data_IF_458127118286
#
_entry.id   IF_458127118286
#
_cell.length_a   1.000
_cell.length_b   1.000
_cell.length_c   1.000
_cell.angle_alpha   90.00
_cell.angle_beta   90.00
_cell.angle_gamma   90.00
#
_symmetry.space_group_name_H-M   'P 1'
#
loop_
_entity.id
_entity.type
_entity.pdbx_description
1 polymer ?
#
# COMPACT_ATOMS: atom_id res chain seq x y z
N UNK A 1 17.43 -31.65 53.14
CA UNK A 1 16.32 -31.26 52.53
C UNK A 1 17.06 -31.17 50.84
N UNK A 2 15.96 -31.29 50.17
CA UNK A 2 16.02 -31.75 48.50
C UNK A 2 14.92 -30.95 48.12
N UNK A 3 16.08 -29.30 47.91
CA UNK A 3 15.38 -28.44 46.89
C UNK A 3 15.12 -29.24 45.10
N UNK A 4 13.89 -29.00 45.03
CA UNK A 4 13.60 -29.34 43.24
C UNK A 4 13.80 -28.37 42.45
N UNK A 5 14.74 -28.40 41.38
CA UNK A 5 15.04 -27.35 40.45
C UNK A 5 13.35 -27.46 39.61
N UNK A 6 12.71 -26.06 39.50
CA UNK A 6 11.69 -25.69 38.70
C UNK A 6 12.24 -25.05 37.63
N UNK A 7 12.68 -25.67 36.40
CA UNK A 7 13.07 -24.67 35.39
C UNK A 7 11.56 -24.67 34.81
N UNK A 8 11.28 -22.93 34.71
CA UNK A 8 10.42 -22.60 34.14
C UNK A 8 11.11 -22.02 32.30
N UNK A 9 10.60 -23.08 31.55
CA UNK A 9 10.87 -22.75 30.29
C UNK A 9 9.67 -21.28 29.51
N UNK A 10 10.39 -20.88 29.64
CA UNK A 10 9.38 -19.13 28.65
C UNK A 10 9.15 -19.64 27.14
N UNK A 11 8.06 -19.73 27.17
CA UNK A 11 7.62 -20.24 25.81
C UNK A 11 7.37 -18.48 25.31
N UNK A 12 8.33 -18.28 24.63
CA UNK A 12 8.37 -16.63 23.71
C UNK A 12 7.49 -16.94 22.39
N UNK A 13 6.19 -16.81 22.65
CA UNK A 13 5.54 -16.92 21.30
C UNK A 13 5.73 -15.87 20.48
N UNK A 14 6.45 -15.84 19.52
CA UNK A 14 6.62 -14.40 18.09
C UNK A 14 5.33 -15.06 17.94
N UNK A 15 4.54 -13.80 18.31
CA UNK A 15 3.45 -13.49 17.51
C UNK A 15 3.89 -12.95 15.76
N UNK A 16 3.81 -13.77 14.74
CA UNK A 16 3.48 -13.16 13.67
C UNK A 16 2.65 -12.31 13.69
N UNK A 17 2.54 -11.46 13.91
CA UNK A 17 1.79 -10.09 13.01
C UNK A 17 2.26 -10.02 11.79
N UNK A 18 1.15 -11.30 11.12
CA UNK A 18 0.83 -10.88 9.85
C UNK A 18 -0.13 -9.93 9.52
N UNK A 19 0.49 -8.81 9.01
CA UNK A 19 -0.09 -7.19 8.56
C UNK A 19 -0.85 -8.00 7.89
N UNK A 20 -2.22 -7.73 8.50
CA UNK A 20 -3.81 -7.93 7.68
C UNK A 20 -3.75 -6.70 7.45
N UNK A 21 -3.97 -6.49 6.17
CA UNK A 21 -3.94 -5.62 4.88
C UNK A 21 -5.17 -4.52 5.36
N UNK A 22 -5.28 -4.06 6.09
CA UNK A 22 -6.85 -2.94 5.98
C UNK A 22 -7.46 -2.65 5.26
N UNK A 23 -8.61 -3.17 4.92
CA UNK A 23 -9.93 -3.44 3.91
C UNK A 23 -9.78 -1.89 3.22
N UNK A 24 -9.78 -1.55 2.13
CA UNK A 24 -9.99 -0.86 1.43
C UNK A 24 -10.62 0.35 2.02
N UNK A 25 -12.25 -0.10 2.35
CA UNK A 25 -13.07 0.68 2.66
C UNK A 25 -12.84 1.34 4.12
N UNK A 26 -11.95 0.78 4.78
CA UNK A 26 -11.54 1.27 6.26
C UNK A 26 -10.36 2.28 5.96
N UNK A 27 -9.79 2.52 4.80
CA UNK A 27 -8.79 3.35 4.87
C UNK A 27 -9.41 4.76 5.08
N UNK A 28 -9.11 5.80 6.43
CA UNK A 28 -9.34 7.45 6.59
C UNK A 28 -8.35 8.16 5.03
N UNK A 29 -9.00 9.20 4.84
CA UNK A 29 -8.61 9.73 3.69
C UNK A 29 -9.12 11.41 4.87
N UNK A 30 -8.56 12.57 4.19
CA UNK A 30 -9.19 13.88 4.63
C UNK A 30 -9.32 14.69 3.05
N UNK A 31 -9.61 14.20 2.40
CA UNK A 31 -9.98 14.60 1.25
C UNK A 31 -11.45 15.24 1.22
N UNK A 32 -11.43 16.50 0.37
CA UNK A 32 -12.95 17.05 0.06
C UNK A 32 -13.80 16.28 -0.92
N UNK A 33 -14.93 16.16 -0.79
CA UNK A 33 -15.86 15.49 -1.65
C UNK A 33 -15.70 16.18 -3.55
N UNK A 34 -15.51 17.19 -3.14
CA UNK A 34 -14.49 18.11 -4.36
C UNK A 34 -13.65 17.54 -4.89
N UNK A 35 -12.48 17.64 -4.02
CA UNK A 35 -11.50 16.39 -4.95
C UNK A 35 -11.55 15.23 -5.02
N UNK A 36 -12.50 14.42 -4.47
CA UNK A 36 -12.88 12.84 -4.66
C UNK A 36 -13.55 12.89 -6.26
N UNK A 37 -14.57 13.33 -6.32
CA UNK A 37 -15.17 14.23 -7.79
C UNK A 37 -14.51 14.48 -8.78
N UNK A 38 -13.74 15.23 -8.44
CA UNK A 38 -12.83 15.73 -9.43
C UNK A 38 -11.87 14.46 -10.32
N UNK A 39 -11.21 13.63 -8.83
CA UNK A 39 -10.69 12.62 -9.31
C UNK A 39 -11.24 11.34 -9.75
N UNK A 40 -12.40 11.39 -9.67
CA UNK A 40 -13.64 10.07 -9.95
C UNK A 40 -13.88 10.44 -11.83
N UNK A 41 -13.81 12.09 -11.66
CA UNK A 41 -13.90 12.30 -13.37
C UNK A 41 -12.86 11.94 -14.46
N UNK A 42 -11.66 12.40 -13.77
CA UNK A 42 -10.32 12.41 -14.19
C UNK A 42 -10.06 10.93 -14.81
N UNK A 43 -10.30 9.64 -13.69
CA UNK A 43 -10.06 8.23 -13.72
C UNK A 43 -11.02 7.51 -14.40
N UNK A 44 -11.91 8.61 -14.94
CA UNK A 44 -13.07 7.48 -15.24
C UNK A 44 -13.34 6.51 -15.82
N UNK A 45 -12.29 6.68 -17.28
CA UNK A 45 -11.97 5.61 -18.42
C UNK A 45 -10.24 5.64 -18.31
N UNK A 46 -9.60 5.16 -17.12
CA UNK A 46 -8.82 4.89 -16.89
C UNK A 46 -8.67 3.23 -16.47
N UNK A 47 -8.76 1.88 -17.15
CA UNK A 47 -8.85 0.76 -16.63
C UNK A 47 -8.38 0.25 -15.42
N UNK A 48 -7.50 0.73 -14.98
CA UNK A 48 -6.84 0.04 -13.92
C UNK A 48 -6.86 0.55 -12.67
N UNK A 49 -7.26 1.96 -12.30
CA UNK A 49 -7.72 2.84 -11.32
C UNK A 49 -9.38 2.82 -11.20
N UNK A 50 -9.51 2.73 -10.12
CA UNK A 50 -11.02 3.02 -9.24
C UNK A 50 -10.79 4.35 -8.71
N UNK A 51 -11.64 5.23 -8.19
CA UNK A 51 -11.69 6.08 -7.16
C UNK A 51 -12.97 5.92 -6.52
N UNK A 52 -12.77 5.77 -5.12
CA UNK A 52 -13.46 4.79 -4.09
C UNK A 52 -14.17 6.24 -3.26
N UNK A 53 -15.57 6.06 -2.98
CA UNK A 53 -16.38 7.08 -2.47
C UNK A 53 -15.72 7.77 -0.76
N UNK A 54 -14.56 6.77 -0.60
CA UNK A 54 -14.23 7.42 1.03
C UNK A 54 -12.60 7.67 0.91
N UNK A 55 -12.41 8.08 -0.48
CA UNK A 55 -11.34 9.48 -0.92
C UNK A 55 -9.65 8.57 -1.16
N UNK A 56 -9.85 7.18 -1.64
CA UNK A 56 -8.88 6.25 -1.89
C UNK A 56 -9.12 6.19 -3.24
N UNK A 57 -7.94 6.14 -4.12
CA UNK A 57 -7.40 6.02 -5.66
C UNK A 57 -6.89 4.78 -5.58
N UNK A 58 -7.32 3.53 -5.82
CA UNK A 58 -7.10 2.27 -6.03
C UNK A 58 -6.72 2.02 -7.24
N UNK A 59 -5.79 1.39 -7.10
CA UNK A 59 -4.85 0.98 -8.49
C UNK A 59 -4.56 -0.60 -8.63
N UNK A 60 -5.11 -0.96 -9.64
CA UNK A 60 -4.62 -2.68 -9.65
C UNK A 60 -4.40 -3.59 -10.75
N UNK A 61 -3.33 -4.36 -10.57
CA UNK A 61 -2.60 -5.03 -11.59
C UNK A 61 -2.68 -6.34 -11.41
N UNK A 62 -2.84 -7.33 -12.42
CA UNK A 62 -2.72 -8.80 -12.47
C UNK A 62 -1.56 -9.52 -13.39
N UNK A 63 -0.94 -9.60 -12.67
CA UNK A 63 -0.12 -10.65 -14.06
C UNK A 63 -0.27 -12.40 -13.46
N UNK A 64 0.19 -12.80 -14.87
CA UNK A 64 -0.75 -14.52 -15.12
C UNK A 64 0.71 -15.43 -15.64
N UNK A 65 0.77 -16.30 -15.47
CA UNK A 65 1.89 -17.44 -16.34
C UNK A 65 2.60 -17.18 -14.78
N UNK A 66 4.12 -17.59 -15.88
CA UNK A 66 5.41 -18.27 -15.08
C UNK A 66 6.07 -16.74 -14.40
N UNK A 67 5.44 -15.67 -14.58
CA UNK A 67 5.93 -14.03 -14.24
C UNK A 67 5.44 -13.83 -12.44
N UNK A 68 6.63 -13.01 -11.97
CA UNK A 68 6.30 -12.87 -10.57
C UNK A 68 6.26 -11.11 -10.08
N UNK A 69 5.90 -10.48 -9.33
CA UNK A 69 5.94 -8.91 -9.13
C UNK A 69 7.31 -9.52 -7.99
N UNK A 70 8.07 -8.59 -8.47
CA UNK A 70 9.47 -7.93 -7.55
C UNK A 70 8.85 -7.10 -6.69
N UNK A 71 9.45 -7.33 -5.41
CA UNK A 71 8.74 -6.16 -4.05
C UNK A 71 10.19 -4.54 -4.60
N UNK A 72 10.60 -5.13 -4.68
CA UNK A 72 11.42 -3.86 -4.63
C UNK A 72 11.09 -3.13 -6.04
N UNK A 73 10.93 -3.46 -7.33
CA UNK A 73 10.06 -3.07 -8.39
C UNK A 73 9.04 -2.49 -7.96
N UNK A 74 7.99 -3.69 -7.70
CA UNK A 74 7.07 -2.76 -6.55
C UNK A 74 6.57 -2.04 -5.76
N UNK A 75 7.50 -1.43 -5.37
CA UNK A 75 7.93 -0.21 -4.06
C UNK A 75 8.02 0.06 -5.19
N UNK A 76 9.24 0.54 -6.06
CA UNK A 76 9.52 2.05 -6.79
C UNK A 76 8.31 2.65 -7.84
N UNK A 77 7.80 1.56 -8.29
CA UNK A 77 6.72 1.54 -9.42
C UNK A 77 5.79 2.54 -8.48
N UNK A 78 5.42 2.24 -7.30
CA UNK A 78 4.38 2.80 -6.93
C UNK A 78 4.79 4.09 -5.86
N UNK A 79 5.76 4.35 -5.58
CA UNK A 79 6.34 4.92 -4.94
C UNK A 79 6.81 6.16 -6.23
N UNK A 80 6.78 6.26 -7.20
CA UNK A 80 6.71 7.35 -8.55
C UNK A 80 5.02 7.42 -8.30
N UNK A 81 4.40 6.17 -9.30
CA UNK A 81 2.94 6.99 -9.45
C UNK A 81 2.41 7.61 -8.03
N UNK A 82 3.01 7.28 -6.85
CA UNK A 82 1.94 7.91 -5.61
C UNK A 82 2.65 9.29 -6.16
N UNK A 83 4.08 9.86 -5.47
CA UNK A 83 4.66 10.41 -5.15
C UNK A 83 5.09 11.65 -5.58
N UNK A 84 5.06 10.94 -7.43
CA UNK A 84 5.30 12.31 -8.74
C UNK A 84 4.18 11.82 -9.41
N UNK A 85 3.42 10.99 -10.28
CA UNK A 85 2.74 11.21 -10.76
C UNK A 85 1.15 12.14 -10.06
N UNK A 86 0.38 11.11 -9.25
CA UNK A 86 -0.57 11.49 -8.50
C UNK A 86 -0.45 12.21 -7.29
N UNK A 87 0.67 12.84 -7.18
CA UNK A 87 1.19 13.92 -5.46
C UNK A 87 0.28 14.91 -5.74
N UNK A 88 -0.81 15.47 -6.58
CA UNK A 88 -1.97 16.36 -6.55
C UNK A 88 -3.02 16.38 -5.69
N UNK A 89 -2.64 15.21 -5.96
CA UNK A 89 -4.35 14.35 -4.82
C UNK A 89 -3.78 13.56 -3.68
N UNK A 90 -2.77 13.55 -3.29
CA UNK A 90 -2.38 13.50 -2.15
C UNK A 90 -2.07 13.96 -1.07
N UNK A 91 -1.80 15.55 -1.74
CA UNK A 91 -1.25 16.65 -1.19
C UNK A 91 -2.99 17.20 -0.91
N UNK A 92 -4.42 16.69 -1.15
CA UNK A 92 -5.54 17.20 -0.92
C UNK A 92 -5.98 15.95 -0.06
N UNK A 93 -5.01 15.34 0.48
CA UNK A 93 -5.80 14.16 1.51
C UNK A 93 -6.18 12.88 1.05
N UNK A 94 -6.44 12.28 -0.18
CA UNK A 94 -6.67 10.75 -1.07
C UNK A 94 -5.51 9.90 -0.62
N UNK A 95 -5.72 9.52 -0.53
CA UNK A 95 -4.59 7.89 -0.91
C UNK A 95 -4.91 7.19 -1.67
N UNK A 96 -3.24 7.04 -2.00
CA UNK A 96 -3.06 5.98 -3.19
C UNK A 96 -3.21 4.53 -2.61
N UNK A 97 -4.14 3.37 -2.97
CA UNK A 97 -3.68 1.85 -2.72
C UNK A 97 -3.45 1.20 -3.97
N UNK A 98 -2.14 0.77 -4.31
CA UNK A 98 -1.59 -0.21 -5.29
C UNK A 98 -1.46 -1.71 -4.73
N UNK A 99 -2.85 -2.38 -5.65
CA UNK A 99 -2.71 -3.80 -5.19
C UNK A 99 -2.51 -4.54 -6.43
N UNK A 100 -1.50 -4.70 -6.46
CA UNK A 100 -0.89 -6.13 -7.22
C UNK A 100 -1.04 -7.44 -7.21
N UNK A 101 -1.84 -8.38 -8.08
CA UNK A 101 -2.50 -9.68 -7.61
C UNK A 101 -1.79 -10.40 -8.82
N UNK A 102 -1.82 -11.86 -8.13
CA UNK A 102 -0.80 -13.11 -8.98
C UNK A 102 0.35 -13.32 -7.89
N UNK A 103 1.05 -14.26 -8.71
CA UNK A 103 2.65 -14.44 -8.41
C UNK A 103 3.37 -13.57 -7.51
N UNK A 104 3.61 -13.06 -5.99
CA UNK A 104 4.65 -12.49 -5.13
C UNK A 104 3.53 -11.02 -5.69
N UNK A 105 2.22 -11.44 -5.27
CA UNK A 105 1.31 -10.23 -4.93
C UNK A 105 1.80 -9.35 -4.04
N UNK A 106 1.46 -7.97 -4.11
CA UNK A 106 1.22 -7.36 -2.93
C UNK A 106 0.61 -5.51 -3.21
N UNK A 107 0.46 -4.87 -1.77
CA UNK A 107 -0.86 -4.10 -1.73
C UNK A 107 0.30 -3.18 -0.63
N UNK A 108 0.38 -1.82 -1.46
CA UNK A 108 0.94 -0.69 -1.17
C UNK A 108 0.15 0.47 -1.00
N UNK A 109 0.04 1.30 0.28
CA UNK A 109 -0.35 2.09 0.50
C UNK A 109 0.11 3.40 0.42
N UNK A 110 -0.03 4.48 -0.24
CA UNK A 110 0.87 6.02 -0.10
C UNK A 110 -0.51 7.39 0.40
N UNK A 111 -0.01 7.53 1.45
CA UNK A 111 -0.67 8.72 1.57
C UNK A 111 0.68 9.80 1.14
N UNK A 112 0.46 11.46 1.80
CA UNK A 112 1.34 12.65 1.74
C UNK A 112 2.73 12.06 2.29
N UNK A 113 1.98 12.10 3.82
CA UNK A 113 3.12 11.35 4.93
C UNK A 113 4.38 10.43 4.58
N UNK A 114 3.68 9.43 3.88
CA UNK A 114 4.64 8.16 3.53
C UNK A 114 5.59 9.15 2.19
N UNK A 115 5.13 9.85 1.37
CA UNK A 115 5.80 10.57 0.33
C UNK A 115 7.25 11.50 0.96
N UNK A 116 6.54 12.11 1.99
CA UNK A 116 7.53 12.78 2.32
C UNK A 116 8.61 12.11 3.18
N UNK A 117 8.30 11.21 3.74
CA UNK A 117 8.97 10.30 4.77
C UNK A 117 10.03 9.11 4.11
N UNK A 118 9.66 8.32 3.40
CA UNK A 118 9.76 7.35 2.60
C UNK A 118 10.84 7.83 1.50
N UNK A 119 12.44 7.20 1.56
CA UNK A 119 13.80 7.55 0.59
C UNK A 119 13.28 6.70 -0.81
N UNK A 120 13.16 7.11 -1.49
CA UNK A 120 12.69 5.81 -2.88
C UNK A 120 14.06 5.01 -3.46
N UNK A 121 13.64 4.17 -4.05
CA UNK A 121 14.66 3.05 -4.64
C UNK A 121 15.46 4.01 -5.44
N UNK A 122 15.19 4.51 -6.47
CA UNK A 122 16.08 4.70 -7.60
C UNK A 122 16.97 3.34 -8.79
N UNK A 123 15.79 2.49 -8.55
CA UNK A 123 16.49 1.38 -8.99
C UNK A 123 16.59 1.56 -10.87
N UNK A 124 15.71 2.33 -11.51
CA UNK A 124 15.46 2.64 -12.51
C UNK A 124 16.46 4.16 -13.10
N UNK A 125 17.34 4.57 -12.23
CA UNK A 125 18.00 5.61 -12.58
C UNK A 125 19.41 5.45 -13.10
N UNK A 126 20.08 4.17 -12.94
CA UNK A 126 20.89 3.34 -13.31
C UNK A 126 21.60 3.77 -14.54
#
# INVERSE_FOLDING_TARGET
MKLKHIAVAGLSTFILSACQTTPVENIHTTASQETIDEAKKNFKDAENFKVLDNGVIYYSRYISGNYRWSPARSKELTYRLACEDLRWYLERGMVLRAARRGKGAITLDYDLERCETETPTNIYDS
#
